data_IF_091292338793
#
_entry.id   IF_091292338793
#
_cell.length_a   1.000
_cell.length_b   1.000
_cell.length_c   1.000
_cell.angle_alpha   90.00
_cell.angle_beta   90.00
_cell.angle_gamma   90.00
#
_symmetry.space_group_name_H-M   'P 1'
#
loop_
_entity.id
_entity.type
_entity.pdbx_description
1 polymer ?
#
# COMPACT_ATOMS: atom_id res chain seq x y z
N UNK A 1 57.79 23.28 -19.24
CA UNK A 1 56.93 22.35 -18.53
C UNK A 1 56.47 22.40 -17.85
N UNK A 2 55.13 22.54 -17.62
CA UNK A 2 54.17 21.91 -16.22
C UNK A 2 54.06 22.49 -15.21
N UNK A 3 54.17 24.13 -14.59
CA UNK A 3 53.83 24.97 -13.40
C UNK A 3 51.87 24.80 -13.29
N UNK A 4 51.61 24.77 -14.57
CA UNK A 4 50.10 24.52 -14.95
C UNK A 4 49.22 23.02 -14.58
N UNK A 5 50.20 22.40 -14.35
CA UNK A 5 49.57 20.94 -14.17
C UNK A 5 49.50 20.41 -12.54
N UNK A 6 50.22 21.57 -11.83
CA UNK A 6 50.34 20.97 -10.17
C UNK A 6 48.95 21.92 -10.07
N UNK A 7 48.43 22.92 -10.46
CA UNK A 7 47.18 23.88 -10.45
C UNK A 7 46.27 23.16 -10.70
N UNK A 8 45.85 22.49 -11.53
CA UNK A 8 44.82 21.43 -11.88
C UNK A 8 44.56 20.26 -10.88
N UNK A 9 45.65 19.86 -10.32
CA UNK A 9 45.72 18.73 -9.61
C UNK A 9 45.44 19.44 -7.96
N UNK A 10 45.26 20.46 -7.52
CA UNK A 10 45.07 21.01 -6.68
C UNK A 10 43.26 21.27 -6.42
N UNK A 11 43.45 21.66 -8.01
CA UNK A 11 41.55 21.88 -7.80
C UNK A 11 41.13 20.83 -7.57
N UNK A 12 41.46 19.62 -7.48
CA UNK A 12 40.52 18.00 -7.71
C UNK A 12 41.05 17.69 -6.43
N UNK A 13 42.19 18.00 -5.75
CA UNK A 13 42.08 17.64 -3.90
C UNK A 13 41.65 18.94 -3.22
N UNK A 14 41.41 20.04 -3.44
CA UNK A 14 40.94 21.48 -2.62
C UNK A 14 39.50 21.62 -2.71
N UNK A 15 38.85 20.69 -3.04
CA UNK A 15 36.98 20.35 -3.06
C UNK A 15 36.38 20.05 -2.28
N UNK A 16 36.93 20.65 -0.95
CA UNK A 16 36.09 20.34 0.56
C UNK A 16 34.84 20.19 0.18
N UNK A 17 34.03 19.20 0.65
CA UNK A 17 32.84 19.12 0.45
C UNK A 17 32.11 20.08 1.47
N UNK A 18 32.05 21.66 1.13
CA UNK A 18 30.61 22.16 1.48
C UNK A 18 29.38 21.32 0.73
N UNK A 19 28.68 20.69 1.77
CA UNK A 19 27.61 20.24 1.50
C UNK A 19 26.59 21.43 0.99
N UNK A 20 26.04 21.22 -0.50
CA UNK A 20 25.47 22.76 -0.94
C UNK A 20 24.50 22.48 -0.43
N UNK A 21 23.50 23.62 0.46
CA UNK A 21 22.76 23.47 1.26
C UNK A 21 21.54 22.98 -0.27
N UNK A 22 20.41 22.03 -0.20
CA UNK A 22 19.56 21.85 -1.14
C UNK A 22 19.66 20.71 -1.44
N UNK A 23 21.22 19.74 -1.71
CA UNK A 23 21.31 18.27 -2.62
C UNK A 23 20.35 17.55 -1.52
N UNK A 24 19.90 16.77 -2.49
CA UNK A 24 19.36 15.37 -1.73
C UNK A 24 20.93 14.60 -1.14
N UNK A 25 20.94 14.26 0.01
CA UNK A 25 21.86 13.17 1.09
C UNK A 25 21.93 11.66 -0.21
N UNK A 26 23.50 11.96 -0.62
CA UNK A 26 23.69 10.47 -1.44
C UNK A 26 22.94 9.28 -0.83
N UNK A 27 23.34 9.15 0.50
CA UNK A 27 23.42 7.81 1.03
C UNK A 27 21.49 7.74 1.13
N UNK A 28 20.90 8.77 1.09
CA UNK A 28 19.17 8.62 1.01
C UNK A 28 19.06 8.13 -0.41
N UNK A 29 19.18 8.56 -1.57
CA UNK A 29 19.83 8.15 -2.89
C UNK A 29 19.70 7.00 -2.94
N UNK A 30 21.17 6.19 -2.45
CA UNK A 30 21.60 4.98 -2.94
C UNK A 30 20.46 3.63 -1.98
N UNK A 31 20.10 4.09 -0.72
CA UNK A 31 18.78 3.51 -0.23
C UNK A 31 17.61 3.15 -0.74
N UNK A 32 17.27 4.52 -1.54
CA UNK A 32 15.79 4.66 -2.07
C UNK A 32 16.09 3.70 -3.70
N UNK A 33 17.27 4.35 -3.80
CA UNK A 33 17.54 3.63 -5.47
C UNK A 33 17.91 2.33 -5.38
N UNK A 34 17.80 1.06 -4.32
CA UNK A 34 17.92 0.02 -4.07
C UNK A 34 17.15 -0.98 -4.59
N UNK A 35 16.95 -2.42 -5.48
CA UNK A 35 15.89 -3.13 -5.41
C UNK A 35 14.91 -3.66 -3.94
N UNK A 36 14.06 -3.34 -4.00
CA UNK A 36 13.28 -3.72 -2.72
C UNK A 36 13.02 -5.54 -2.86
N UNK A 37 14.11 -5.93 -2.75
CA UNK A 37 14.07 -7.74 -2.14
C UNK A 37 14.43 -7.86 -0.73
N UNK A 38 13.68 -7.22 -0.02
CA UNK A 38 13.70 -7.59 1.76
C UNK A 38 14.83 -6.52 2.49
N UNK A 39 16.03 -6.24 1.42
CA UNK A 39 17.00 -5.38 2.03
C UNK A 39 16.89 -4.43 2.55
N UNK A 40 16.19 -3.85 1.49
CA UNK A 40 15.37 -2.19 1.68
C UNK A 40 14.71 -1.78 3.03
N UNK A 41 14.25 -2.81 3.82
CA UNK A 41 13.61 -2.73 5.30
C UNK A 41 14.14 -1.59 6.39
N UNK A 42 15.95 -2.42 6.56
CA UNK A 42 16.36 -2.35 7.24
C UNK A 42 17.37 -1.29 6.80
N UNK A 43 17.67 -0.85 5.37
CA UNK A 43 18.40 0.13 4.79
C UNK A 43 17.43 1.63 5.37
N UNK A 44 16.04 1.71 5.48
CA UNK A 44 15.42 2.50 5.53
C UNK A 44 14.70 2.62 6.77
N UNK A 45 14.85 1.73 8.19
CA UNK A 45 14.40 1.69 9.09
C UNK A 45 14.93 2.94 10.56
N UNK A 46 16.10 3.41 10.40
CA UNK A 46 16.73 4.40 10.87
C UNK A 46 16.67 6.19 10.33
N UNK A 47 15.88 5.63 9.22
CA UNK A 47 15.96 7.26 8.60
C UNK A 47 14.49 7.67 9.74
N UNK A 48 14.81 8.35 10.22
CA UNK A 48 14.00 9.84 11.42
C UNK A 48 12.55 10.12 10.31
N UNK A 49 11.71 10.40 10.65
CA UNK A 49 10.45 10.97 10.14
C UNK A 49 11.17 12.99 9.81
N UNK A 50 11.67 13.46 10.63
CA UNK A 50 12.34 14.91 10.13
C UNK A 50 13.19 14.44 9.11
N UNK A 51 14.60 13.40 9.05
CA UNK A 51 15.40 13.34 7.45
C UNK A 51 14.77 13.08 6.52
N UNK A 52 13.37 12.06 6.35
CA UNK A 52 12.77 11.97 5.12
C UNK A 52 12.11 12.84 4.40
N UNK A 53 11.25 13.89 5.08
CA UNK A 53 10.61 15.42 5.33
C UNK A 53 11.47 16.10 4.60
N UNK A 54 13.18 16.16 5.20
CA UNK A 54 13.93 17.27 4.63
C UNK A 54 13.99 16.36 3.19
N UNK A 55 14.76 15.19 2.91
CA UNK A 55 15.22 14.65 1.64
C UNK A 55 13.72 14.45 0.84
N UNK A 56 12.57 14.57 1.15
CA UNK A 56 11.47 14.76 0.30
C UNK A 56 11.16 15.47 -0.11
N UNK A 57 11.34 16.97 0.26
CA UNK A 57 11.23 17.93 -0.47
C UNK A 57 12.45 18.21 -1.26
N UNK A 58 13.47 18.27 -0.88
CA UNK A 58 14.61 18.18 -1.98
C UNK A 58 14.67 17.12 -3.45
N UNK A 59 14.64 16.00 -3.32
CA UNK A 59 14.26 14.79 -4.15
C UNK A 59 13.38 15.27 -5.32
N UNK A 60 11.58 15.80 -4.74
CA UNK A 60 10.93 16.29 -5.57
C UNK A 60 11.31 17.61 -6.77
N UNK A 61 12.17 18.26 -6.31
CA UNK A 61 12.83 19.40 -6.94
C UNK A 61 13.71 19.10 -8.34
N UNK A 62 14.15 17.60 -7.82
CA UNK A 62 15.43 16.89 -9.18
C UNK A 62 14.53 16.14 -9.69
N UNK A 63 14.98 16.53 -11.23
CA UNK A 63 13.86 16.13 -11.92
C UNK A 63 14.44 14.35 -12.51
N UNK A 64 15.38 14.23 -12.30
CA UNK A 64 16.41 13.35 -12.60
C UNK A 64 15.55 11.75 -11.68
N UNK A 65 15.42 12.37 -10.18
CA UNK A 65 14.97 11.35 -8.83
C UNK A 65 13.57 11.45 -9.35
N UNK A 66 12.96 12.44 -9.94
CA UNK A 66 11.24 12.27 -10.00
C UNK A 66 11.12 11.40 -11.47
N UNK A 67 11.63 11.36 -12.30
CA UNK A 67 11.89 10.29 -13.53
C UNK A 67 12.57 8.76 -13.00
N UNK A 68 13.14 9.12 -12.21
CA UNK A 68 13.56 7.30 -11.92
C UNK A 68 12.43 6.55 -10.58
N UNK A 69 11.38 5.77 -11.84
CA UNK A 69 10.25 4.77 -10.74
C UNK A 69 10.53 4.44 -10.14
N UNK A 70 11.79 3.41 -9.67
CA UNK A 70 12.32 2.77 -8.49
C UNK A 70 12.61 3.80 -7.56
N UNK A 71 13.14 4.91 -7.39
CA UNK A 71 13.11 5.75 -6.29
C UNK A 71 12.08 6.67 -5.90
N UNK A 72 11.14 6.96 -6.81
CA UNK A 72 10.20 7.51 -6.20
C UNK A 72 8.79 6.79 -5.87
N UNK A 73 8.55 5.06 -6.37
CA UNK A 73 8.12 4.41 -5.72
C UNK A 73 8.27 4.43 -4.09
N UNK A 74 9.49 4.47 -4.35
CA UNK A 74 10.47 3.95 -2.34
C UNK A 74 10.08 4.85 -1.55
N UNK A 75 10.73 6.05 -2.11
CA UNK A 75 10.35 7.37 -1.61
C UNK A 75 8.73 7.75 -1.19
N UNK A 76 7.59 7.56 -1.78
CA UNK A 76 6.31 7.10 -1.74
C UNK A 76 5.95 6.93 -0.59
N UNK A 77 6.46 5.44 -0.93
CA UNK A 77 6.43 4.47 0.20
C UNK A 77 6.83 4.91 1.89
N UNK A 78 8.19 5.04 1.70
CA UNK A 78 8.40 5.40 3.07
C UNK A 78 7.85 6.60 3.72
N UNK A 79 7.20 7.83 3.11
CA UNK A 79 6.42 8.58 3.63
C UNK A 79 5.25 8.20 4.21
N UNK A 80 4.45 7.03 3.15
CA UNK A 80 3.11 6.78 3.52
C UNK A 80 3.53 5.71 5.06
N UNK A 81 4.49 4.63 4.77
CA UNK A 81 4.95 3.66 5.87
C UNK A 81 5.15 4.61 7.25
N UNK A 82 5.94 5.62 7.30
CA UNK A 82 6.38 6.32 8.51
C UNK A 82 5.05 7.42 9.03
N UNK A 83 4.07 7.58 8.28
CA UNK A 83 2.67 8.76 7.82
C UNK A 83 3.44 9.85 8.38
N UNK A 84 3.69 10.42 7.43
CA UNK A 84 4.68 11.77 7.70
C UNK A 84 3.94 12.75 7.10
N UNK A 85 2.04 12.87 7.74
CA UNK A 85 1.49 14.38 7.75
C UNK A 85 1.61 15.39 6.89
N UNK A 86 2.67 15.92 7.44
CA UNK A 86 3.47 16.72 6.86
C UNK A 86 3.84 17.35 5.50
N UNK A 87 4.16 16.19 4.61
CA UNK A 87 4.23 15.92 3.23
C UNK A 87 3.13 15.88 2.81
N UNK A 88 1.58 15.70 3.29
CA UNK A 88 0.36 15.68 2.62
C UNK A 88 0.37 17.23 1.35
N UNK A 89 0.34 17.88 1.87
CA UNK A 89 0.49 18.72 0.59
C UNK A 89 1.41 19.07 -0.62
N UNK A 90 2.95 18.39 -0.03
CA UNK A 90 4.07 18.33 -1.00
C UNK A 90 3.80 16.81 -2.01
N UNK A 91 3.42 16.02 -1.24
CA UNK A 91 2.45 14.64 -2.10
C UNK A 91 1.18 14.82 -2.85
N UNK A 92 0.32 15.88 -2.74
CA UNK A 92 -0.48 16.40 -3.42
C UNK A 92 -0.23 17.43 -4.63
N UNK A 93 0.61 17.79 -4.79
CA UNK A 93 1.76 18.39 -5.86
C UNK A 93 2.09 17.53 -6.85
N UNK A 94 2.83 16.78 -6.40
CA UNK A 94 3.61 15.64 -6.63
C UNK A 94 2.34 15.06 -7.70
N UNK A 95 1.66 14.63 -7.09
CA UNK A 95 0.21 14.07 -7.89
C UNK A 95 -0.52 14.46 -8.90
N UNK A 96 -0.56 16.09 -8.70
CA UNK A 96 -0.82 17.18 -9.49
C UNK A 96 -0.31 17.58 -10.69
N UNK A 97 0.84 17.35 -10.56
CA UNK A 97 1.83 18.07 -11.62
C UNK A 97 2.69 17.63 -12.04
N UNK A 98 3.29 15.58 -11.68
CA UNK A 98 4.99 15.06 -11.86
C UNK A 98 4.16 14.30 -13.45
N UNK A 99 4.38 13.89 -14.22
CA UNK A 99 4.81 12.74 -15.55
C UNK A 99 5.40 11.90 -14.96
N UNK A 100 5.00 10.98 -13.33
CA UNK A 100 5.82 9.88 -13.16
C UNK A 100 4.62 8.75 -14.05
N UNK A 101 5.91 7.47 -14.11
CA UNK A 101 5.89 6.22 -14.22
C UNK A 101 4.82 5.46 -13.44
N UNK A 102 3.91 4.34 -14.47
CA UNK A 102 3.12 3.65 -13.41
C UNK A 102 3.19 3.14 -12.53
N UNK A 103 4.37 2.41 -11.76
CA UNK A 103 4.67 2.19 -10.48
C UNK A 103 4.59 3.91 -9.11
N UNK A 104 5.15 4.68 -9.58
CA UNK A 104 5.62 5.63 -8.65
C UNK A 104 4.22 6.14 -8.79
N UNK A 105 3.09 6.29 -9.82
CA UNK A 105 2.28 7.24 -9.86
C UNK A 105 1.35 6.03 -8.82
N UNK A 106 1.13 4.83 -9.11
CA UNK A 106 0.67 4.08 -7.86
C UNK A 106 0.92 4.18 -6.88
N UNK A 107 1.97 4.32 -6.56
CA UNK A 107 2.47 4.94 -5.26
C UNK A 107 2.63 5.82 -4.38
N UNK A 108 2.67 7.15 -5.66
CA UNK A 108 1.88 8.55 -5.35
C UNK A 108 0.35 8.41 -4.56
N UNK A 109 -0.65 7.49 -5.78
CA UNK A 109 -1.71 7.55 -5.00
C UNK A 109 -1.86 6.83 -3.80
N UNK A 110 -1.09 5.96 -3.58
CA UNK A 110 -1.73 4.91 -2.26
C UNK A 110 -1.00 6.07 -1.48
N UNK A 111 0.27 6.67 -1.30
CA UNK A 111 0.27 7.76 -0.28
C UNK A 111 -0.46 8.93 0.05
N UNK A 112 -1.22 9.57 -0.95
CA UNK A 112 -2.32 10.11 -1.16
C UNK A 112 -3.30 9.78 -0.82
N UNK A 113 -3.86 8.91 -0.79
CA UNK A 113 -4.85 7.74 0.14
C UNK A 113 -4.46 8.07 1.28
N UNK A 114 -3.83 7.22 1.82
CA UNK A 114 -3.48 7.51 3.37
C UNK A 114 -3.61 8.68 4.22
N UNK A 115 -2.53 9.67 3.74
CA UNK A 115 -2.01 10.89 4.71
C UNK A 115 -3.16 11.64 4.25
N UNK A 116 -4.11 11.70 3.20
CA UNK A 116 -5.05 12.66 2.44
C UNK A 116 -7.03 12.40 3.03
N UNK A 117 -7.29 13.81 3.02
CA UNK A 117 -8.42 14.03 4.07
C UNK A 117 -9.70 13.05 2.74
N UNK A 118 -10.91 13.43 2.87
CA UNK A 118 -11.83 12.65 2.55
C UNK A 118 -12.20 13.44 0.73
N UNK A 119 -11.50 14.80 0.25
CA UNK A 119 -11.31 15.62 -0.85
C UNK A 119 -10.02 14.72 -1.53
N UNK A 120 -8.73 14.40 -0.93
CA UNK A 120 -7.86 13.67 -1.55
C UNK A 120 -7.69 12.80 -2.18
N UNK A 121 -8.69 11.87 -1.14
CA UNK A 121 -9.37 10.59 -1.37
C UNK A 121 -10.44 10.28 -2.84
N UNK A 122 -11.11 11.45 -2.88
CA UNK A 122 -12.17 11.73 -4.16
C UNK A 122 -11.16 11.92 -5.21
N UNK A 123 -10.54 12.51 -5.14
CA UNK A 123 -9.49 12.61 -6.24
C UNK A 123 -8.17 11.62 -6.66
N UNK A 124 -7.93 10.77 -5.62
CA UNK A 124 -7.11 9.54 -6.09
C UNK A 124 -8.25 8.34 -6.68
N UNK A 125 -9.75 8.42 -6.69
CA UNK A 125 -10.56 7.15 -6.91
C UNK A 125 -10.53 8.30 -8.14
N UNK A 126 -11.13 9.17 -8.58
CA UNK A 126 -11.31 9.91 -9.91
C UNK A 126 -10.00 9.10 -10.74
N UNK A 127 -8.95 9.79 -10.85
CA UNK A 127 -7.63 9.54 -11.28
C UNK A 127 -7.49 7.77 -11.67
N UNK A 128 -7.42 7.03 -10.55
CA UNK A 128 -7.32 5.93 -11.09
C UNK A 128 -8.50 4.83 -11.28
N UNK A 129 -9.84 5.65 -11.64
CA UNK A 129 -10.94 5.27 -12.25
C UNK A 129 -10.33 5.79 -13.85
N UNK A 130 -10.20 7.14 -13.99
CA UNK A 130 -9.54 7.36 -15.27
C UNK A 130 -8.13 6.54 -16.36
N UNK A 131 -8.01 5.96 -15.40
CA UNK A 131 -6.69 5.77 -15.72
C UNK A 131 -6.97 3.72 -16.18
N UNK A 132 -8.00 3.17 -15.26
CA UNK A 132 -8.26 1.80 -15.34
C UNK A 132 -8.86 1.96 -16.95
N UNK A 133 -9.74 3.01 -16.76
CA UNK A 133 -10.46 3.01 -18.04
C UNK A 133 -10.14 3.08 -19.34
N UNK A 134 -9.19 4.00 -19.42
CA UNK A 134 -8.08 4.50 -20.34
C UNK A 134 -7.16 3.23 -20.91
N UNK A 135 -7.02 2.37 -19.82
CA UNK A 135 -6.02 0.74 -20.17
C UNK A 135 -6.82 -0.06 -20.47
N UNK A 136 -8.08 0.24 -20.20
CA UNK A 136 -8.87 -1.42 -20.70
C UNK A 136 -9.51 -0.96 -21.36
N UNK A 137 -10.36 0.12 -21.89
CA UNK A 137 -11.18 0.47 -23.23
C UNK A 137 -10.71 0.10 -24.53
N UNK A 138 -11.50 -1.28 -25.46
CA UNK A 138 -10.78 -1.08 -26.81
C UNK A 138 -9.64 -1.65 -26.72
N UNK A 139 -8.57 -1.91 -25.76
CA UNK A 139 -7.16 -2.24 -26.02
C UNK A 139 -7.62 -3.98 -25.80
N UNK A 140 -6.49 -4.83 -25.93
CA UNK A 140 -6.55 -6.23 -25.32
C UNK A 140 -6.27 -7.02 -24.31
N UNK A 141 -5.59 -5.40 -23.81
CA UNK A 141 -5.77 -5.45 -22.25
C UNK A 141 -4.22 -6.42 -22.00
N UNK A 142 -3.48 -6.83 -22.15
CA UNK A 142 -2.06 -7.41 -21.88
C UNK A 142 -0.70 -6.55 -22.22
N UNK A 143 0.22 -6.58 -20.94
CA UNK A 143 -0.51 -6.69 -19.73
C UNK A 143 -1.56 -6.14 -19.07
N UNK A 144 -2.22 -6.99 -17.99
CA UNK A 144 -3.41 -5.73 -17.12
C UNK A 144 -2.94 -4.89 -16.64
N UNK A 145 -3.90 -3.84 -16.93
CA UNK A 145 -3.87 -2.16 -16.37
C UNK A 145 -3.07 -2.37 -15.22
N UNK A 146 -1.55 -1.33 -14.65
CA UNK A 146 -1.43 -2.00 -12.92
C UNK A 146 -1.58 -0.97 -12.21
N UNK A 147 -3.08 -0.68 -12.75
CA UNK A 147 -3.60 0.09 -11.65
C UNK A 147 -4.40 -0.62 -11.39
N UNK A 148 -4.88 -1.86 -11.83
CA UNK A 148 -6.30 -2.85 -11.29
C UNK A 148 -6.25 -3.32 -10.17
N UNK A 149 -5.10 -3.92 -9.69
CA UNK A 149 -4.49 -4.56 -8.28
C UNK A 149 -4.93 -2.96 -7.35
N UNK A 150 -4.50 -1.66 -7.94
CA UNK A 150 -4.97 -0.85 -6.80
C UNK A 150 -6.03 -0.52 -6.29
N UNK A 151 -7.17 -1.00 -7.34
CA UNK A 151 -8.25 -0.81 -7.00
C UNK A 151 -9.31 -1.09 -5.97
N UNK A 152 -8.82 -1.79 -5.50
CA UNK A 152 -9.31 -3.17 -4.12
C UNK A 152 -9.10 -1.96 -3.08
N UNK A 153 -7.61 -1.50 -2.80
CA UNK A 153 -6.76 -1.05 -1.91
C UNK A 153 -7.31 0.77 -2.08
N UNK A 154 -7.49 1.76 -2.77
CA UNK A 154 -7.46 3.00 -3.04
C UNK A 154 -8.68 3.50 -3.76
N UNK A 155 -9.36 2.45 -4.41
CA UNK A 155 -10.44 2.67 -5.33
C UNK A 155 -11.85 3.08 -4.65
N UNK A 156 -12.82 4.02 -5.07
CA UNK A 156 -13.82 4.30 -4.54
C UNK A 156 -14.91 3.72 -5.47
N UNK A 157 -15.92 5.10 -5.30
CA UNK A 157 -17.30 4.95 -5.90
C UNK A 157 -17.50 4.96 -7.32
N UNK A 158 -16.12 5.58 -8.19
CA UNK A 158 -16.11 6.24 -9.73
C UNK A 158 -15.06 5.47 -10.25
N UNK A 159 -14.16 4.46 -9.24
CA UNK A 159 -13.54 2.74 -9.75
C UNK A 159 -14.37 1.95 -10.32
N UNK A 160 -15.76 1.91 -8.68
CA UNK A 160 -16.55 0.58 -9.03
C UNK A 160 -17.41 0.57 -10.05
N UNK A 161 -17.55 2.21 -10.64
CA UNK A 161 -18.31 2.18 -11.64
C UNK A 161 -17.72 2.16 -13.26
N UNK A 162 -16.72 2.22 -13.12
CA UNK A 162 -15.71 1.81 -14.18
C UNK A 162 -15.56 0.62 -14.07
N UNK A 163 -14.90 -0.43 -13.42
CA UNK A 163 -14.94 -1.88 -13.39
C UNK A 163 -16.11 -2.47 -13.63
N UNK A 164 -17.39 -1.71 -13.06
CA UNK A 164 -18.57 -2.53 -13.69
C UNK A 164 -18.95 -2.13 -15.17
N UNK A 165 -18.61 -0.80 -15.57
CA UNK A 165 -19.08 -0.79 -17.17
C UNK A 165 -18.12 -1.21 -17.99
N UNK A 166 -16.90 -1.70 -17.51
CA UNK A 166 -15.68 -2.84 -18.26
C UNK A 166 -15.62 -4.45 -18.56
N UNK A 167 -16.36 -4.65 -17.37
CA UNK A 167 -16.64 -5.54 -17.18
C UNK A 167 -17.25 -7.00 -18.55
N UNK A 168 -18.79 -6.35 -18.90
CA UNK A 168 -19.40 -6.80 -19.57
C UNK A 168 -18.76 -6.99 -21.00
N UNK A 169 -18.06 -5.64 -21.73
CA UNK A 169 -16.91 -5.74 -22.71
C UNK A 169 -15.90 -6.62 -23.06
N UNK A 170 -15.42 -6.86 -21.34
CA UNK A 170 -14.23 -7.74 -21.10
C UNK A 170 -14.34 -9.21 -20.99
N UNK A 171 -16.23 -9.75 -21.25
CA UNK A 171 -16.57 -10.39 -20.98
C UNK A 171 -17.25 -11.37 -22.60
N UNK A 172 -17.60 -10.52 -23.36
CA UNK A 172 -18.02 -10.39 -24.43
C UNK A 172 -16.60 -10.47 -25.52
N UNK A 173 -15.77 -10.00 -25.34
CA UNK A 173 -14.27 -10.37 -25.78
C UNK A 173 -13.98 -11.11 -25.52
N UNK A 174 -13.50 -12.10 -24.54
CA UNK A 174 -13.20 -13.08 -24.09
C UNK A 174 -13.97 -14.10 -24.86
N UNK A 175 -15.44 -14.21 -24.75
CA UNK A 175 -16.41 -15.12 -25.95
C UNK A 175 -16.22 -15.08 -27.03
N UNK A 176 -15.90 -13.27 -27.46
CA UNK A 176 -15.26 -13.45 -29.01
C UNK A 176 -14.48 -14.45 -29.30
N UNK A 177 -13.27 -14.00 -28.31
CA UNK A 177 -11.94 -15.18 -28.43
C UNK A 177 -12.20 -16.53 -29.01
N UNK A 178 -13.14 -17.04 -27.76
CA UNK A 178 -13.31 -18.65 -27.76
C UNK A 178 -14.15 -19.20 -29.03
N UNK A 179 -15.29 -18.17 -29.96
CA UNK A 179 -15.70 -18.44 -30.72
C UNK A 179 -14.95 -18.07 -32.19
N UNK A 180 -14.18 -16.69 -32.15
CA UNK A 180 -13.68 -16.63 -33.93
C UNK A 180 -12.33 -17.64 -33.90
N UNK A 181 -11.23 -18.01 -32.97
CA UNK A 181 -9.94 -18.40 -32.45
C UNK A 181 -9.83 -19.50 -31.72
N UNK A 182 -10.52 -20.14 -31.59
CA UNK A 182 -10.75 -21.40 -30.85
C UNK A 182 -9.03 -22.19 -30.35
N UNK A 183 -8.50 -22.27 -31.53
CA UNK A 183 -7.13 -23.18 -31.08
C UNK A 183 -6.27 -21.69 -30.79
N UNK A 184 -6.96 -20.33 -30.50
CA UNK A 184 -5.74 -19.72 -29.32
C UNK A 184 -5.96 -19.36 -28.14
N UNK A 185 -5.29 -20.70 -27.72
CA UNK A 185 -5.09 -20.56 -26.18
C UNK A 185 -4.65 -19.99 -25.23
N UNK A 186 -3.62 -19.32 -25.69
CA UNK A 186 -2.61 -17.90 -25.07
C UNK A 186 -3.92 -16.90 -25.29
N UNK A 187 -4.07 -16.16 -26.08
CA UNK A 187 -5.10 -15.36 -26.29
C UNK A 187 -6.22 -15.16 -25.36
N UNK A 188 -6.93 -16.50 -25.22
CA UNK A 188 -8.46 -16.84 -24.55
C UNK A 188 -8.15 -16.51 -23.15
N UNK A 189 -6.70 -17.47 -22.63
CA UNK A 189 -6.29 -17.30 -21.02
C UNK A 189 -6.07 -16.31 -20.69
N UNK A 190 -5.53 -15.36 -21.64
CA UNK A 190 -5.26 -13.48 -21.08
C UNK A 190 -6.22 -13.03 -21.18
N UNK A 191 -7.44 -12.87 -21.69
CA UNK A 191 -8.74 -12.33 -21.80
C UNK A 191 -9.22 -12.98 -20.45
N UNK A 192 -9.45 -13.97 -20.38
CA UNK A 192 -9.99 -14.62 -19.15
C UNK A 192 -9.23 -14.27 -17.79
N UNK A 193 -8.02 -13.89 -17.84
CA UNK A 193 -7.60 -13.03 -16.23
C UNK A 193 -7.79 -11.69 -16.75
N UNK A 194 -7.50 -11.30 -17.18
CA UNK A 194 -8.06 -9.44 -17.32
C UNK A 194 -9.60 -9.75 -16.84
N UNK A 195 -11.17 -10.55 -17.37
CA UNK A 195 -11.87 -10.27 -16.88
C UNK A 195 -12.25 -10.92 -15.43
N UNK A 196 -11.36 -12.06 -15.41
CA UNK A 196 -11.38 -12.16 -13.88
C UNK A 196 -10.96 -11.02 -12.80
N UNK A 197 -9.65 -10.87 -13.29
CA UNK A 197 -9.35 -9.74 -12.28
C UNK A 197 -10.48 -8.46 -12.23
N UNK A 198 -10.55 -7.84 -13.03
CA UNK A 198 -11.91 -7.05 -13.31
C UNK A 198 -12.82 -7.62 -11.90
N UNK A 199 -13.79 -8.61 -12.81
CA UNK A 199 -14.61 -8.95 -11.84
C UNK A 199 -14.37 -9.28 -10.49
N UNK A 200 -13.01 -9.53 -9.63
CA UNK A 200 -12.38 -9.84 -8.55
C UNK A 200 -12.68 -8.58 -7.70
N UNK A 201 -11.86 -7.73 -8.61
CA UNK A 201 -11.75 -6.15 -8.34
C UNK A 201 -13.04 -5.59 -7.75
N UNK A 202 -13.78 -5.41 -8.66
CA UNK A 202 -15.48 -4.93 -8.74
C UNK A 202 -16.02 -5.40 -7.64
N UNK A 203 -15.47 -6.92 -7.41
CA UNK A 203 -16.54 -7.87 -6.07
C UNK A 203 -16.16 -7.36 -4.88
N UNK A 204 -14.61 -7.24 -4.44
CA UNK A 204 -13.98 -6.95 -3.48
C UNK A 204 -14.36 -5.22 -3.33
N UNK A 205 -14.39 -4.70 -4.23
CA UNK A 205 -14.68 -2.85 -3.76
C UNK A 205 -15.88 -2.56 -3.64
N UNK A 206 -16.87 -3.50 -4.45
CA UNK A 206 -18.15 -3.53 -4.01
C UNK A 206 -18.85 -3.52 -2.60
N UNK A 207 -18.08 -4.65 -2.01
CA UNK A 207 -18.37 -5.61 -0.35
C UNK A 207 -17.69 -4.10 0.37
N UNK A 208 -16.60 -3.55 0.22
CA UNK A 208 -15.87 -2.72 0.89
C UNK A 208 -16.84 -1.27 0.63
N UNK A 209 -17.28 -0.72 -0.23
CA UNK A 209 -18.60 0.18 -0.30
C UNK A 209 -19.59 -0.21 0.30
N UNK A 210 -20.33 -1.24 0.68
CA UNK A 210 -21.69 -1.87 0.73
C UNK A 210 -21.25 -1.65 2.47
N UNK A 211 -20.49 -2.08 2.82
CA UNK A 211 -19.72 -1.71 4.41
C UNK A 211 -19.72 -0.22 4.95
N UNK A 212 -18.81 0.29 4.06
CA UNK A 212 -18.98 1.98 4.39
C UNK A 212 -20.57 2.69 4.22
N UNK A 213 -21.06 2.26 3.56
CA UNK A 213 -22.50 2.88 3.71
C UNK A 213 -23.49 2.53 4.54
N UNK A 214 -22.75 1.53 5.61
CA UNK A 214 -23.60 1.20 6.52
C UNK A 214 -24.12 1.95 8.02
N UNK A 215 -24.97 2.41 8.67
CA UNK A 215 -24.91 3.07 10.12
C UNK A 215 -23.35 2.71 11.11
N UNK A 216 -23.42 3.46 11.81
CA UNK A 216 -22.62 2.90 12.90
C UNK A 216 -23.37 2.24 14.14
N UNK A 217 -23.06 1.15 14.73
CA UNK A 217 -22.23 0.87 15.03
C UNK A 217 -21.85 -0.63 14.11
N UNK A 218 -22.83 -0.97 13.36
CA UNK A 218 -22.27 -2.10 12.09
C UNK A 218 -21.00 -2.00 11.56
N UNK A 219 -20.99 -0.48 10.72
CA UNK A 219 -20.05 -0.44 10.36
C UNK A 219 -18.83 -0.84 10.67
N UNK A 220 -18.61 -0.60 11.69
CA UNK A 220 -17.22 -0.78 12.46
C UNK A 220 -16.81 -1.89 12.64
N UNK A 221 -18.21 -2.46 12.95
CA UNK A 221 -17.85 -4.39 13.19
C UNK A 221 -17.82 -5.14 12.11
N UNK A 222 -18.38 -4.60 11.18
CA UNK A 222 -18.07 -5.61 9.51
C UNK A 222 -16.33 -4.97 8.67
N UNK A 223 -16.31 -4.05 9.02
CA UNK A 223 -14.79 -3.53 8.67
C UNK A 223 -13.79 -4.29 9.58
N UNK A 224 -13.92 -4.56 10.89
CA UNK A 224 -13.18 -5.04 11.59
C UNK A 224 -12.89 -6.81 10.97
N UNK A 225 -14.44 -7.22 10.79
CA UNK A 225 -14.52 -8.71 10.40
C UNK A 225 -13.71 -8.51 9.03
N UNK A 226 -14.16 -7.82 7.70
CA UNK A 226 -13.70 -7.89 6.65
C UNK A 226 -12.17 -7.67 6.60
N UNK A 227 -11.04 -7.19 7.64
CA UNK A 227 -9.73 -6.87 7.66
C UNK A 227 -9.30 -7.75 8.51
N UNK A 228 -9.80 -7.99 9.72
CA UNK A 228 -9.30 -8.95 10.34
C UNK A 228 -9.65 -11.08 10.53
N UNK A 229 -10.47 -10.92 9.87
CA UNK A 229 -10.80 -12.06 9.43
C UNK A 229 -10.22 -12.89 8.34
N UNK A 230 -9.36 -12.43 7.77
CA UNK A 230 -8.71 -13.17 6.80
C UNK A 230 -7.62 -14.04 7.36
N UNK A 231 -7.83 -15.47 7.00
CA UNK A 231 -6.45 -16.06 7.94
C UNK A 231 -5.10 -16.09 7.18
N UNK A 232 -4.54 -15.03 8.16
CA UNK A 232 -3.10 -14.59 7.24
C UNK A 232 -2.34 -13.61 8.17
N UNK A 233 -3.16 -12.00 7.30
CA UNK A 233 -2.00 -11.02 7.57
C UNK A 233 -3.55 -9.95 7.87
N UNK A 234 -3.50 -8.71 8.66
CA UNK A 234 -3.66 -7.70 8.77
C UNK A 234 -3.38 -6.62 7.57
N UNK A 235 -3.54 -7.03 6.53
CA UNK A 235 -2.73 -6.09 5.44
C UNK A 235 -2.87 -4.73 5.76
N UNK A 236 -1.65 -4.05 4.84
CA UNK A 236 -0.84 -2.60 5.45
C UNK A 236 -2.62 -1.70 4.92
N UNK A 237 -3.52 -1.69 3.89
CA UNK A 237 -4.23 -1.23 4.02
C UNK A 237 -5.54 -1.21 4.43
N UNK A 238 -5.91 -2.64 5.27
CA UNK A 238 -6.94 -2.71 6.09
C UNK A 238 -6.75 -2.37 7.72
N UNK A 239 -4.99 -1.93 8.14
CA UNK A 239 -4.78 -1.37 9.00
C UNK A 239 -4.99 -0.09 8.72
N UNK A 240 -4.33 0.73 7.78
CA UNK A 240 -4.64 2.26 7.61
C UNK A 240 -6.26 2.29 7.49
N UNK A 241 -7.03 1.48 6.78
CA UNK A 241 -8.03 1.70 6.97
C UNK A 241 -9.49 2.07 8.38
N UNK A 242 -8.32 0.79 8.88
CA UNK A 242 -8.89 0.65 10.70
C UNK A 242 -8.85 2.15 11.37
N UNK A 243 -7.49 2.50 11.41
CA UNK A 243 -6.66 3.63 11.78
C UNK A 243 -7.51 4.92 11.82
N UNK A 244 -8.16 5.10 10.46
CA UNK A 244 -7.90 6.56 9.70
C UNK A 244 -9.90 6.60 10.56
N UNK A 245 -10.39 4.88 11.18
CA UNK A 245 -11.76 5.68 11.62
C UNK A 245 -11.43 5.19 12.99
N UNK A 246 -10.54 5.06 13.95
CA UNK A 246 -10.58 5.05 14.98
C UNK A 246 -11.48 5.96 15.76
N UNK A 247 -12.08 5.27 16.56
CA UNK A 247 -13.38 5.94 17.58
C UNK A 247 -13.72 5.01 18.72
N UNK A 248 -14.65 5.35 19.55
CA UNK A 248 -14.87 3.89 20.67
C UNK A 248 -15.59 3.28 20.07
N UNK A 249 -16.86 3.26 19.04
CA UNK A 249 -17.42 2.06 18.17
C UNK A 249 -16.26 1.00 17.32
N UNK A 250 -15.35 1.52 16.81
CA UNK A 250 -14.19 1.03 16.61
C UNK A 250 -13.41 0.38 17.29
N UNK A 251 -13.22 0.64 18.08
CA UNK A 251 -12.41 0.01 19.58
C UNK A 251 -13.29 -1.26 20.09
N UNK A 252 -14.36 -0.94 19.98
CA UNK A 252 -15.49 -1.73 21.06
C UNK A 252 -15.34 -2.95 19.38
N UNK A 253 -15.17 -2.85 18.72
CA UNK A 253 -15.86 -4.10 17.45
C UNK A 253 -14.55 -4.57 17.27
N UNK A 254 -13.34 -3.97 17.59
CA UNK A 254 -11.88 -4.46 17.50
C UNK A 254 -11.95 -5.97 19.06
N UNK A 255 -12.25 -4.91 20.04
CA UNK A 255 -12.10 -5.75 21.28
C UNK A 255 -13.41 -7.00 21.13
N UNK A 256 -14.29 -6.55 20.24
CA UNK A 256 -15.58 -7.50 20.22
C UNK A 256 -14.37 -9.29 19.78
N UNK A 257 -14.06 -8.50 18.42
CA UNK A 257 -13.56 -9.32 17.60
C UNK A 257 -12.07 -10.38 18.18
N UNK A 258 -11.43 -9.78 19.60
CA UNK A 258 -10.71 -10.11 20.55
C UNK A 258 -11.33 -11.69 21.26
N UNK A 259 -12.57 -11.19 21.33
CA UNK A 259 -13.44 -11.75 22.60
C UNK A 259 -14.34 -13.17 21.84
N UNK A 260 -14.53 -12.92 20.76
CA UNK A 260 -15.12 -14.20 19.52
C UNK A 260 -14.37 -15.04 19.47
N UNK A 261 -15.37 -16.47 19.93
CA UNK A 261 -14.64 -17.80 18.81
C UNK A 261 -14.19 -18.00 17.65
N UNK A 262 -12.97 -17.24 17.77
CA UNK A 262 -12.21 -17.20 16.09
C UNK A 262 -11.92 -18.51 15.41
N UNK A 263 -12.36 -19.96 16.58
CA UNK A 263 -12.15 -20.98 15.38
C UNK A 263 -12.84 -21.21 14.26
N UNK A 264 -13.96 -20.41 13.89
CA UNK A 264 -15.16 -20.52 12.89
C UNK A 264 -13.95 -19.61 11.31
N UNK A 265 -12.64 -19.32 12.08
CA UNK A 265 -12.08 -18.37 11.10
C UNK A 265 -10.89 -18.84 10.10
N UNK A 266 -10.51 -19.87 10.83
CA UNK A 266 -9.32 -20.41 10.69
C UNK A 266 -9.68 -21.64 9.30
N UNK A 267 -9.18 -21.49 8.38
CA UNK A 267 -9.34 -22.85 7.63
C UNK A 267 -9.62 -24.45 8.17
N UNK A 268 -10.35 -25.15 7.84
CA UNK A 268 -10.74 -26.02 8.50
C UNK A 268 -9.99 -27.32 8.74
N UNK A 269 -8.77 -27.63 7.62
CA UNK A 269 -8.39 -28.22 7.25
C UNK A 269 -6.97 -27.92 7.60
N UNK A 270 -5.79 -28.61 7.63
CA UNK A 270 -4.63 -28.63 7.39
C UNK A 270 -3.67 -27.97 8.49
N UNK A 271 -4.74 -27.65 9.68
CA UNK A 271 -3.54 -27.61 11.39
C UNK A 271 -3.86 -28.42 12.14
N UNK A 272 -2.30 -28.30 13.02
CA UNK A 272 -2.67 -29.04 14.41
C UNK A 272 -3.46 -28.09 14.95
N UNK A 273 -3.53 -29.23 16.22
CA UNK A 273 -4.31 -28.13 17.46
C UNK A 273 -3.71 -27.10 17.59
N UNK A 274 -2.28 -27.19 18.00
CA UNK A 274 -1.47 -26.31 18.19
C UNK A 274 -1.04 -25.37 17.66
N UNK A 275 -1.08 -25.26 16.01
CA UNK A 275 -0.90 -24.63 15.35
C UNK A 275 -2.29 -23.47 14.84
N UNK A 276 -3.22 -24.01 15.08
CA UNK A 276 -4.28 -23.45 15.63
C UNK A 276 -5.15 -22.43 16.87
N UNK A 277 -4.28 -23.02 17.69
CA UNK A 277 -4.00 -22.44 18.86
C UNK A 277 -3.13 -20.84 18.61
N UNK A 278 -2.04 -21.26 18.17
CA UNK A 278 -0.81 -20.15 17.44
C UNK A 278 -1.46 -18.92 16.75
N UNK A 279 -2.31 -19.61 16.22
CA UNK A 279 -3.06 -18.61 14.91
C UNK A 279 -3.61 -17.83 15.32
N UNK A 280 -4.84 -18.50 16.10
CA UNK A 280 -5.64 -17.62 16.96
C UNK A 280 -5.20 -16.44 17.64
N UNK A 281 -3.74 -16.74 18.33
CA UNK A 281 -3.43 -15.86 19.56
C UNK A 281 -2.33 -14.86 18.68
N UNK A 282 -2.02 -14.68 17.63
CA UNK A 282 -1.74 -14.29 16.55
C UNK A 282 -2.45 -13.05 16.24
N UNK A 283 -3.57 -13.37 15.53
CA UNK A 283 -5.04 -12.59 15.60
C UNK A 283 -5.52 -11.50 16.61
N UNK A 284 -5.37 -12.48 17.62
CA UNK A 284 -5.54 -11.63 19.16
C UNK A 284 -4.54 -10.54 19.41
N UNK A 285 -3.28 -10.89 19.33
CA UNK A 285 -2.08 -9.91 19.35
C UNK A 285 -2.07 -8.78 18.61
N UNK A 286 -2.37 -9.24 17.49
CA UNK A 286 -2.22 -8.09 16.16
C UNK A 286 -4.25 -6.88 16.55
N UNK A 287 -5.09 -7.25 16.65
CA UNK A 287 -5.86 -6.97 17.19
C UNK A 287 -5.90 -5.81 18.88
N UNK A 288 -4.74 -6.21 19.37
CA UNK A 288 -4.62 -5.53 20.47
C UNK A 288 -3.23 -4.91 20.25
N UNK A 289 -2.53 -5.08 19.03
CA UNK A 289 -1.67 -3.85 18.67
C UNK A 289 -2.55 -3.08 18.19
N UNK A 290 -3.45 -2.91 17.20
CA UNK A 290 -4.29 -2.16 16.60
C UNK A 290 -4.93 -1.13 17.36
N UNK A 291 -5.19 -2.20 18.33
CA UNK A 291 -6.22 -0.96 19.91
C UNK A 291 -5.27 -0.09 20.30
N UNK A 292 -3.91 -0.31 20.87
CA UNK A 292 -2.69 0.39 20.91
C UNK A 292 -2.21 1.83 20.12
N UNK A 293 -1.96 1.06 18.84
CA UNK A 293 -2.08 1.69 17.57
C UNK A 293 -3.00 3.39 17.09
N UNK A 294 -4.20 2.49 17.22
CA UNK A 294 -5.55 3.37 17.67
C UNK A 294 -5.42 4.62 18.87
N UNK A 295 -4.63 4.51 19.68
CA UNK A 295 -4.72 5.12 20.98
C UNK A 295 -5.46 4.76 22.16
N UNK A 296 -6.13 3.61 21.59
CA UNK A 296 -7.13 3.29 22.67
C UNK A 296 -6.56 2.78 24.44
N UNK A 297 -7.56 3.05 24.69
CA UNK A 297 -6.84 2.79 26.82
C UNK A 297 -6.75 1.03 26.81
N UNK A 298 -5.82 0.97 26.71
CA UNK A 298 -5.71 -0.95 26.69
C UNK A 298 -5.98 -1.37 27.66
N UNK A 299 -7.25 -2.43 28.31
CA UNK A 299 -7.08 -2.93 29.58
C UNK A 299 -6.15 -3.66 29.88
N UNK A 300 -5.89 -4.11 31.68
CA UNK A 300 -4.99 -4.84 32.00
C UNK A 300 -4.61 -6.35 31.31
N UNK A 301 -5.29 -6.97 30.66
CA UNK A 301 -5.33 -8.64 30.51
C UNK A 301 -4.98 -7.86 28.77
N UNK A 302 -5.21 -6.94 28.18
CA UNK A 302 -4.74 -6.98 26.39
C UNK A 302 -3.25 -6.00 26.57
N UNK A 303 -2.77 -5.46 27.87
CA UNK A 303 -1.56 -4.62 28.13
C UNK A 303 -0.69 -6.10 27.92
N UNK A 304 -0.96 -7.16 29.42
CA UNK A 304 -0.67 -7.93 29.75
C UNK A 304 0.04 -8.93 28.49
N UNK A 305 -1.12 -9.26 27.74
CA UNK A 305 -0.99 -9.74 26.65
C UNK A 305 0.35 -9.37 25.41
N UNK A 306 0.63 -8.11 25.07
CA UNK A 306 1.44 -7.11 24.44
C UNK A 306 3.10 -7.44 25.45
N UNK A 307 3.03 -7.18 26.63
CA UNK A 307 4.25 -7.50 27.53
C UNK A 307 4.96 -8.86 27.55
N UNK A 308 3.82 -9.69 27.43
CA UNK A 308 4.03 -11.75 27.29
C UNK A 308 5.02 -11.50 25.94
N UNK A 309 4.32 -11.04 24.87
CA UNK A 309 4.42 -11.20 23.78
C UNK A 309 5.79 -10.40 23.02
N UNK A 310 6.08 -9.65 23.86
CA UNK A 310 6.58 -8.15 23.30
C UNK A 310 7.95 -8.63 22.47
N UNK A 311 8.70 -9.84 22.50
CA UNK A 311 10.28 -10.07 21.86
C UNK A 311 9.28 -10.52 20.69
N UNK A 312 8.28 -11.39 20.58
CA UNK A 312 7.49 -11.87 19.15
C UNK A 312 7.06 -10.85 18.41
N UNK A 313 6.30 -9.39 19.31
CA UNK A 313 6.11 -8.14 18.25
C UNK A 313 7.28 -8.14 17.94
N UNK A 314 8.52 -7.53 18.43
CA UNK A 314 9.69 -6.85 18.20
C UNK A 314 10.24 -7.53 17.28
N UNK A 315 10.59 -8.94 17.26
CA UNK A 315 10.87 -9.70 16.26
C UNK A 315 10.35 -9.85 15.14
N UNK A 316 9.05 -9.57 14.55
CA UNK A 316 7.86 -10.45 13.50
C UNK A 316 7.55 -9.08 12.87
N UNK A 317 7.81 -8.87 11.75
CA UNK A 317 7.62 -8.48 10.45
C UNK A 317 5.78 -8.43 10.43
N UNK A 318 5.16 -10.05 10.87
CA UNK A 318 3.99 -10.51 11.37
C UNK A 318 2.68 -9.49 12.21
N UNK A 319 3.33 -8.84 12.98
CA UNK A 319 2.46 -8.22 13.88
C UNK A 319 2.83 -6.68 14.04
N UNK A 320 3.58 -6.28 12.87
CA UNK A 320 3.54 -4.79 12.53
C UNK A 320 2.79 -4.97 11.24
N UNK A 321 1.71 -4.16 10.58
CA UNK A 321 1.01 -3.93 9.16
C UNK A 321 2.33 -3.64 7.98
N UNK A 322 2.77 -4.44 7.49
CA UNK A 322 3.98 -3.76 7.19
C UNK A 322 3.89 -5.15 6.15
N UNK A 323 4.54 -4.78 4.66
CA UNK A 323 4.71 -5.14 3.49
C UNK A 323 3.99 -5.73 2.36
N UNK A 324 2.38 -5.63 2.53
CA UNK A 324 1.50 -6.18 1.19
C UNK A 324 2.10 -5.04 0.10
N UNK A 325 2.40 -3.92 -0.02
CA UNK A 325 3.13 -3.06 -0.99
C UNK A 325 4.51 -3.86 -1.22
N UNK A 326 5.30 -4.49 -0.98
CA UNK A 326 6.24 -4.95 -1.21
C UNK A 326 6.15 -6.24 -1.46
N UNK A 327 5.29 -7.08 -1.42
CA UNK A 327 4.54 -8.57 -1.86
C UNK A 327 4.26 -8.11 -2.76
N UNK A 328 3.22 -6.92 -2.87
CA UNK A 328 2.67 -6.85 -4.32
C UNK A 328 3.47 -6.55 -5.59
N UNK A 329 4.72 -6.51 -5.08
CA UNK A 329 6.01 -6.45 -6.27
C UNK A 329 6.23 -7.68 -7.00
N UNK A 330 6.03 -8.74 -6.72
CA UNK A 330 6.07 -10.17 -6.76
C UNK A 330 4.62 -10.43 -8.12
#
# INVERSE_FOLDING_TARGET
MNAEFITILLLVAGGLMTPQAGTVDPEFVKALSTDIRGIFANQVAHFTPAKIESEFRKAIKVPTLVSDPGFMDNLMFVVRKKNIIALRPDVEAVFNGAELKPPAQISTMKTLYALGSDRERAMVDERLARRIYADLKGGEGTPPSPYLSAAQLIGGSKTLVVLQTLLPDATARQRQAESATPPDHIRIGQLDKVRASIENQAHILSRKLSILSMPQPERDRNLVKLYLQRAGHLGYWGYQELLRRASASSEEAVRAFVAEDLNSILPPAGLTAENRSQRLDQARLRAVLLLREMKASLRPDEQKMLEENAALVQGSPAYHPDWEDVLDRN
#
